data_IF_616543472801
#
_entry.id   IF_616543472801
#
_cell.length_a   1.000
_cell.length_b   1.000
_cell.length_c   1.000
_cell.angle_alpha   90.00
_cell.angle_beta   90.00
_cell.angle_gamma   90.00
#
_symmetry.space_group_name_H-M   'P 1'
#
loop_
_entity.id
_entity.type
_entity.pdbx_description
1 polymer ?
#
# COMPACT_ATOMS: atom_id res chain seq x y z
N UNK A 1 0.64 -11.41 15.43
CA UNK A 1 0.27 -11.33 13.77
C UNK A 1 1.45 -11.56 13.04
N UNK A 2 0.80 -11.32 11.58
CA UNK A 2 2.07 -11.57 10.53
C UNK A 2 3.06 -10.22 10.74
N UNK A 3 4.52 -10.78 10.14
CA UNK A 3 5.28 -9.60 10.14
C UNK A 3 4.87 -8.53 9.16
N UNK A 4 4.11 -8.92 7.86
CA UNK A 4 3.56 -8.14 6.55
C UNK A 4 2.23 -7.30 7.62
N UNK A 5 1.82 -7.76 8.31
CA UNK A 5 0.88 -7.00 8.75
C UNK A 5 1.22 -6.05 9.83
N UNK A 6 1.98 -6.25 10.82
CA UNK A 6 3.04 -5.31 11.76
C UNK A 6 3.35 -4.24 10.64
N UNK A 7 4.12 -4.86 9.81
CA UNK A 7 4.42 -3.22 8.81
C UNK A 7 3.70 -2.80 8.61
N UNK A 8 2.90 -3.28 8.05
CA UNK A 8 1.69 -2.30 6.94
C UNK A 8 1.23 -1.66 7.98
N UNK A 9 1.02 -1.75 9.29
CA UNK A 9 -0.12 -1.29 10.35
C UNK A 9 1.27 0.33 11.04
N UNK A 10 2.71 -0.15 10.17
CA UNK A 10 3.36 0.35 11.35
C UNK A 10 3.26 1.79 10.08
N UNK A 11 2.93 2.12 8.51
CA UNK A 11 3.21 3.01 8.07
C UNK A 11 1.71 3.25 7.60
N UNK A 12 0.45 2.58 7.61
CA UNK A 12 -0.21 3.26 7.41
C UNK A 12 -1.44 3.68 8.70
N UNK A 13 -1.78 4.70 8.42
CA UNK A 13 -2.74 5.76 9.19
C UNK A 13 -4.28 5.79 9.05
N UNK A 14 -4.51 5.19 7.90
CA UNK A 14 -6.25 5.46 7.95
C UNK A 14 -6.71 4.20 7.89
N UNK A 15 -7.79 4.47 9.11
CA UNK A 15 -8.59 3.81 10.19
C UNK A 15 -9.34 2.30 9.02
N UNK A 16 -9.83 2.65 7.76
CA UNK A 16 -10.20 1.85 7.12
C UNK A 16 -9.52 0.91 6.31
N UNK A 17 -8.22 1.36 5.98
CA UNK A 17 -7.49 0.24 5.42
C UNK A 17 -6.83 -0.80 6.53
N UNK A 18 -6.21 0.17 7.74
CA UNK A 18 -5.60 -0.32 8.70
C UNK A 18 -6.51 -1.80 9.35
N UNK A 19 -8.17 -1.60 9.01
CA UNK A 19 -9.15 -2.08 9.89
C UNK A 19 -8.95 -3.55 8.77
N UNK A 20 -9.00 -3.46 7.55
CA UNK A 20 -9.02 -3.91 6.13
C UNK A 20 -7.95 -4.98 5.93
N UNK A 21 -6.74 -4.68 6.48
CA UNK A 21 -5.33 -4.97 6.23
C UNK A 21 -5.43 -5.76 7.87
N UNK A 22 -6.32 -6.02 9.14
CA UNK A 22 -6.22 -6.86 10.02
C UNK A 22 -7.60 -8.34 9.68
N UNK A 23 -8.40 -7.97 8.69
CA UNK A 23 -9.13 -8.95 8.38
C UNK A 23 -8.89 -9.74 7.26
N UNK A 24 -7.63 -9.67 6.54
CA UNK A 24 -7.16 -10.47 5.20
C UNK A 24 -6.93 -11.45 5.44
N UNK A 25 -7.46 -12.78 4.84
CA UNK A 25 -6.91 -13.52 4.65
C UNK A 25 -4.93 -14.03 4.44
N UNK A 26 -4.51 -14.84 5.02
CA UNK A 26 -2.92 -15.08 4.54
C UNK A 26 -2.49 -15.47 3.41
N UNK A 27 -3.76 -15.15 2.41
CA UNK A 27 -2.93 -15.66 0.50
C UNK A 27 -3.27 -13.62 0.48
N UNK A 28 -4.22 -13.09 1.03
CA UNK A 28 -4.58 -11.57 0.66
C UNK A 28 -3.03 -10.83 1.18
N UNK A 29 -2.86 -11.31 2.61
CA UNK A 29 -1.27 -10.80 3.04
C UNK A 29 0.19 -10.84 2.56
N UNK A 30 0.12 -12.10 2.06
CA UNK A 30 0.90 -12.58 0.82
C UNK A 30 0.93 -11.53 -0.26
N UNK A 31 -0.30 -11.28 -0.89
CA UNK A 31 -0.45 -10.65 -1.92
C UNK A 31 -0.76 -9.09 -2.20
N UNK A 32 -0.97 -8.55 -0.85
CA UNK A 32 -1.30 -7.43 -1.06
C UNK A 32 -0.41 -6.35 -0.18
N UNK A 33 0.30 -7.15 0.94
CA UNK A 33 0.91 -6.78 1.70
C UNK A 33 2.71 -6.72 1.60
N UNK A 34 2.87 -7.31 0.65
CA UNK A 34 3.80 -7.65 0.30
C UNK A 34 4.89 -6.36 -0.51
N UNK A 35 5.72 -5.84 0.03
CA UNK A 35 6.17 -4.20 -0.14
C UNK A 35 6.94 -4.55 -1.75
N UNK A 36 7.28 -5.98 -2.22
CA UNK A 36 7.91 -6.09 -3.69
C UNK A 36 6.52 -6.09 -4.45
N UNK A 37 5.29 -5.84 -4.29
CA UNK A 37 4.05 -6.11 -5.10
C UNK A 37 3.80 -4.56 -5.70
N UNK A 38 4.94 -3.49 -5.23
CA UNK A 38 4.12 -2.25 -5.48
C UNK A 38 3.29 -1.80 -7.01
N UNK A 39 2.56 -1.36 -6.59
CA UNK A 39 1.91 -0.64 -8.23
C UNK A 39 2.65 -0.16 -8.97
N UNK A 40 2.95 -0.41 -10.32
CA UNK A 40 4.05 0.70 -11.21
C UNK A 40 3.35 1.73 -12.10
N UNK A 41 3.98 2.74 -11.86
CA UNK A 41 3.81 3.72 -12.63
C UNK A 41 3.72 3.51 -14.22
N UNK A 42 2.69 3.88 -14.69
CA UNK A 42 2.33 3.78 -16.03
C UNK A 42 2.58 4.90 -17.01
N UNK A 43 2.07 4.78 -18.36
CA UNK A 43 1.81 5.48 -19.00
C UNK A 43 0.81 6.68 -19.15
N UNK A 44 0.14 6.07 -18.31
CA UNK A 44 -1.65 6.84 -17.57
C UNK A 44 -1.69 7.36 -16.23
N UNK A 45 -0.19 6.84 -15.57
CA UNK A 45 -0.24 7.07 -14.15
C UNK A 45 0.08 6.02 -13.16
N UNK A 46 -0.08 6.01 -12.01
CA UNK A 46 -0.85 5.10 -10.76
C UNK A 46 -2.14 4.82 -10.96
N UNK A 47 -2.31 3.01 -10.66
CA UNK A 47 -3.85 2.72 -11.33
C UNK A 47 -3.32 1.20 -10.47
N UNK A 48 -5.02 0.91 -9.79
CA UNK A 48 -4.93 0.12 -9.18
C UNK A 48 -6.44 0.20 -8.21
N UNK A 49 -6.80 -1.14 -8.05
CA UNK A 49 -8.08 -1.20 -6.83
C UNK A 49 -7.51 -0.27 -5.69
N UNK A 50 -9.32 0.34 -5.30
CA UNK A 50 -8.94 1.13 -3.90
C UNK A 50 -8.95 -0.15 -2.57
N UNK A 51 -7.85 -0.01 -1.63
CA UNK A 51 -8.17 -1.08 -0.14
C UNK A 51 -6.85 -0.95 0.00
N UNK A 52 -6.46 -2.03 1.30
CA UNK A 52 -4.99 -2.07 2.14
C UNK A 52 -4.40 -3.03 0.86
N UNK A 53 -3.08 -2.37 1.17
CA UNK A 53 -1.87 -3.42 0.61
C UNK A 53 -1.26 -2.00 -0.48
N UNK A 54 0.31 -2.12 -0.84
CA UNK A 54 0.95 -2.00 -1.59
C UNK A 54 0.46 -1.75 -2.97
N UNK A 55 0.11 -3.06 -3.37
CA UNK A 55 -0.71 -3.11 -4.50
C UNK A 55 -1.86 -2.49 -5.02
N UNK A 56 -2.35 -1.43 -3.83
CA UNK A 56 -3.86 -0.83 -3.97
C UNK A 56 -3.55 0.42 -4.11
N UNK A 57 -4.85 1.21 -4.95
CA UNK A 57 -4.66 2.51 -4.52
C UNK A 57 -5.29 3.31 -2.88
N UNK A 58 -4.64 3.70 -2.14
CA UNK A 58 -4.43 4.18 -0.66
C UNK A 58 -3.97 5.07 -0.54
N UNK A 59 -4.82 5.85 0.46
CA UNK A 59 -3.47 7.46 1.15
C UNK A 59 -2.07 6.77 1.23
N UNK A 60 -1.59 5.58 1.87
CA UNK A 60 -0.63 5.45 2.24
C UNK A 60 0.50 5.64 0.40
N UNK A 61 -0.19 4.72 -0.36
CA UNK A 61 0.76 5.07 -1.72
C UNK A 61 0.52 5.72 -2.30
N UNK A 62 -0.46 6.96 -2.47
CA UNK A 62 -0.66 7.99 -2.84
C UNK A 62 0.34 9.05 -2.16
N UNK A 63 0.84 8.99 -1.09
CA UNK A 63 1.49 9.84 -0.31
C UNK A 63 2.88 9.43 -0.47
N UNK A 64 3.31 7.85 -0.93
CA UNK A 64 4.60 7.64 -0.90
C UNK A 64 4.96 7.69 -2.45
N UNK A 65 3.71 7.92 -3.61
CA UNK A 65 4.40 8.50 -4.59
C UNK A 65 4.60 10.12 -4.84
N UNK A 66 3.38 10.52 -3.96
CA UNK A 66 3.98 12.10 -3.93
C UNK A 66 5.36 12.60 -3.22
N UNK A 67 5.67 11.35 -1.90
CA UNK A 67 6.86 11.87 -2.13
C UNK A 67 8.06 11.57 -2.98
N UNK A 68 7.96 10.62 -3.31
CA UNK A 68 8.84 9.77 -4.51
C UNK A 68 9.23 11.31 -5.45
N UNK A 69 7.92 11.86 -5.97
CA UNK A 69 8.29 13.05 -7.05
C UNK A 69 8.72 14.36 -6.56
N UNK A 70 8.62 14.20 -5.16
CA UNK A 70 9.00 15.69 -4.28
C UNK A 70 10.66 15.05 -4.15
N UNK A 71 11.15 14.08 -3.96
CA UNK A 71 12.83 13.90 -3.98
C UNK A 71 13.20 13.72 -5.20
N UNK A 72 12.51 13.49 -6.27
CA UNK A 72 13.33 13.07 -7.62
C UNK A 72 13.07 14.63 -8.23
N UNK A 73 12.13 15.70 -7.76
CA UNK A 73 12.26 16.80 -8.50
C UNK A 73 12.66 18.58 -8.22
N UNK A 74 12.52 18.00 -6.59
CA UNK A 74 13.23 19.22 -5.76
C UNK A 74 14.48 18.61 -4.96
#
# INVERSE_FOLDING_TARGET
MSSAVENWLSLDFDKNTRKEAQELTPEEIEDRLNPNHRMEFGTAGLRGEMGAGFNRINCLTVMQAAQGLCMQLI
#
